data_IF_558203947568
#
_entry.id   IF_558203947568
#
_cell.length_a   1.000
_cell.length_b   1.000
_cell.length_c   1.000
_cell.angle_alpha   90.00
_cell.angle_beta   90.00
_cell.angle_gamma   90.00
#
_symmetry.space_group_name_H-M   'P 1'
#
loop_
_entity.id
_entity.type
_entity.pdbx_description
1 polymer ?
#
# COMPACT_ATOMS: atom_id res chain seq x y z
N UNK A 1 -1.55 -18.94 -5.66
CA UNK A 1 -0.28 -18.65 -5.05
C UNK A 1 -0.62 -17.65 -3.97
N UNK A 2 0.01 -17.50 -2.92
CA UNK A 2 -0.76 -16.16 -1.92
C UNK A 2 0.52 -15.21 -2.66
N UNK A 3 -0.47 -13.96 -2.81
CA UNK A 3 0.09 -12.52 -3.74
C UNK A 3 0.17 -11.51 -2.27
N UNK A 4 1.42 -10.96 -1.97
CA UNK A 4 1.25 -9.64 -1.21
C UNK A 4 1.87 -8.55 -1.94
N UNK A 5 0.86 -7.67 -1.31
CA UNK A 5 1.24 -5.97 -2.07
C UNK A 5 2.35 -5.32 -1.29
N UNK A 6 2.81 -4.93 -2.03
CA UNK A 6 3.48 -3.87 -1.25
C UNK A 6 3.08 -2.32 -1.66
N UNK A 7 2.11 -1.36 -1.32
CA UNK A 7 1.59 -0.08 -1.59
C UNK A 7 2.38 1.46 -1.34
N UNK A 8 3.03 1.91 -2.34
CA UNK A 8 3.85 3.56 -1.71
C UNK A 8 3.04 4.30 -2.71
N UNK A 9 3.34 5.77 -1.58
CA UNK A 9 2.41 6.60 -2.17
C UNK A 9 3.49 8.10 -2.17
N UNK A 10 3.47 8.61 -3.08
CA UNK A 10 4.02 9.96 -3.79
C UNK A 10 3.51 10.50 -4.98
N UNK A 11 3.79 11.80 -5.05
CA UNK A 11 3.46 12.50 -5.89
C UNK A 11 3.59 12.20 -7.15
N UNK A 12 2.54 12.24 -8.58
CA UNK A 12 2.29 11.67 -10.18
C UNK A 12 2.84 10.26 -10.09
N UNK A 13 2.59 9.50 -8.94
CA UNK A 13 2.36 7.93 -9.07
C UNK A 13 1.13 7.45 -9.85
N UNK A 14 0.89 6.52 -10.22
CA UNK A 14 -0.12 6.10 -11.01
C UNK A 14 -0.14 4.42 -11.01
N UNK A 15 -1.38 3.91 -10.53
CA UNK A 15 -1.18 2.43 -10.07
C UNK A 15 -1.08 1.30 -11.38
N UNK A 16 -1.42 2.06 -12.81
CA UNK A 16 -1.03 1.20 -13.65
C UNK A 16 -0.10 1.37 -14.58
N UNK A 17 0.75 2.13 -14.29
CA UNK A 17 2.19 2.32 -14.79
C UNK A 17 2.92 2.26 -14.01
N UNK A 18 3.50 2.77 -12.66
CA UNK A 18 3.95 2.56 -11.68
C UNK A 18 3.49 1.39 -10.76
N UNK A 19 4.16 0.12 -10.93
CA UNK A 19 3.85 -1.10 -10.45
C UNK A 19 4.95 -2.10 -11.04
N UNK A 20 5.22 -3.18 -10.09
CA UNK A 20 5.94 -4.55 -10.38
C UNK A 20 5.35 -5.59 -10.06
N UNK A 21 5.62 -6.95 -10.60
CA UNK A 21 5.46 -8.26 -10.02
C UNK A 21 6.89 -8.94 -10.20
N UNK A 22 6.95 -9.38 -8.97
CA UNK A 22 8.31 -10.56 -8.87
C UNK A 22 7.48 -11.79 -8.22
N UNK A 23 7.74 -12.46 -8.80
CA UNK A 23 7.34 -13.97 -8.86
C UNK A 23 7.87 -15.04 -7.80
N UNK A 24 7.88 -15.84 -7.08
CA UNK A 24 8.44 -17.11 -6.17
C UNK A 24 7.84 -18.17 -6.53
N UNK A 25 8.81 -19.09 -5.90
CA UNK A 25 8.21 -20.81 -5.46
C UNK A 25 7.18 -20.18 -4.97
N UNK A 26 6.78 -19.20 -3.55
CA UNK A 26 6.06 -19.81 -2.48
C UNK A 26 5.28 -18.82 -2.40
N UNK A 27 5.37 -17.16 -3.13
CA UNK A 27 4.35 -16.76 -3.44
C UNK A 27 4.58 -15.45 -4.19
N UNK A 28 3.54 -14.61 -4.46
CA UNK A 28 3.80 -13.41 -5.65
C UNK A 28 3.82 -12.34 -4.63
N UNK A 29 5.20 -11.09 -5.33
CA UNK A 29 5.15 -10.20 -4.33
C UNK A 29 5.23 -8.94 -5.95
N UNK A 30 3.75 -8.09 -4.79
CA UNK A 30 3.29 -6.93 -5.69
C UNK A 30 3.65 -5.56 -5.63
N UNK A 31 4.50 -4.59 -5.93
CA UNK A 31 4.58 -3.19 -5.59
C UNK A 31 3.73 -2.41 -6.71
N UNK A 32 2.98 -1.73 -5.58
CA UNK A 32 1.85 -0.76 -6.91
C UNK A 32 2.40 0.83 -6.31
N UNK A 33 2.50 2.05 -6.61
CA UNK A 33 2.51 3.53 -6.41
C UNK A 33 1.06 3.89 -6.80
N UNK A 34 0.88 4.96 -5.90
CA UNK A 34 -0.81 5.67 -5.69
C UNK A 34 -0.28 7.07 -5.53
N UNK A 35 -0.91 7.77 -5.79
CA UNK A 35 -0.43 9.49 -5.53
C UNK A 35 -1.33 10.11 -4.99
N UNK A 36 -2.31 9.56 -3.74
CA UNK A 36 -3.19 10.17 -2.82
C UNK A 36 -4.07 8.95 -1.95
N UNK A 37 -4.59 9.34 -0.72
CA UNK A 37 -4.79 8.08 -0.22
C UNK A 37 -6.48 7.99 -1.08
N UNK A 38 -6.84 8.72 -1.87
CA UNK A 38 -8.28 8.27 -2.52
C UNK A 38 -7.88 7.13 -3.59
N UNK A 39 -6.75 7.65 -4.53
CA UNK A 39 -6.38 5.81 -5.38
C UNK A 39 -5.90 4.99 -4.37
N UNK A 40 -5.24 4.95 -3.62
CA UNK A 40 -4.89 4.08 -2.44
C UNK A 40 -6.31 2.99 -1.83
N UNK A 41 -7.21 3.81 -1.36
CA UNK A 41 -8.93 3.08 -1.50
C UNK A 41 -9.49 2.31 -2.37
N UNK A 42 -9.07 3.14 -3.71
CA UNK A 42 -9.67 2.53 -5.01
C UNK A 42 -8.57 1.21 -5.31
N UNK A 43 -7.76 1.37 -5.19
CA UNK A 43 -6.38 0.16 -5.65
C UNK A 43 -6.32 -1.04 -4.63
N UNK A 44 -6.86 -0.52 -3.39
CA UNK A 44 -6.97 -1.53 -2.10
C UNK A 44 -7.92 -2.11 -2.56
N UNK A 45 -9.21 -1.92 -2.94
CA UNK A 45 -10.69 -2.08 -3.12
C UNK A 45 -10.51 -3.45 -4.23
N UNK A 46 -10.15 -2.76 -5.09
CA UNK A 46 -9.54 -3.78 -6.31
C UNK A 46 -8.60 -4.82 -5.96
N UNK A 47 -7.47 -4.80 -5.33
CA UNK A 47 -6.44 -5.82 -4.94
C UNK A 47 -7.46 -6.85 -3.83
N UNK A 48 -8.39 -6.38 -3.00
CA UNK A 48 -9.25 -7.10 -1.76
C UNK A 48 -10.15 -8.19 -3.20
N UNK A 49 -10.66 -7.76 -4.14
CA UNK A 49 -11.12 -8.88 -5.28
C UNK A 49 -10.36 -10.11 -5.19
N UNK A 50 -9.24 -10.09 -5.29
CA UNK A 50 -8.36 -11.18 -5.77
C UNK A 50 -8.41 -12.34 -4.50
N UNK A 51 -8.72 -13.51 -4.73
CA UNK A 51 -8.49 -14.40 -3.48
C UNK A 51 -7.36 -15.05 -3.10
N UNK A 52 -6.25 -14.80 -4.03
CA UNK A 52 -5.32 -15.49 -3.64
C UNK A 52 -4.19 -14.02 -2.81
N UNK A 53 -4.85 -12.72 -2.54
CA UNK A 53 -4.40 -11.77 -1.70
C UNK A 53 -4.67 -12.17 -0.38
N UNK A 54 -2.97 -11.85 -0.01
CA UNK A 54 -3.23 -12.35 2.39
C UNK A 54 -2.84 -11.10 2.60
N UNK A 55 -2.14 -9.96 2.18
CA UNK A 55 -1.97 -8.81 2.80
C UNK A 55 -1.39 -7.63 2.00
N UNK A 56 -1.64 -6.51 2.20
CA UNK A 56 -0.89 -5.49 1.47
C UNK A 56 -0.02 -4.30 2.68
N UNK A 57 1.09 -3.95 2.47
CA UNK A 57 1.81 -3.44 3.11
C UNK A 57 2.09 -2.43 2.78
N UNK A 58 2.02 -1.16 3.51
CA UNK A 58 1.92 -0.22 3.15
C UNK A 58 3.11 0.58 3.81
N UNK A 59 3.82 1.20 2.43
CA UNK A 59 5.33 2.32 2.58
C UNK A 59 5.08 3.32 4.06
N UNK A 60 6.08 3.35 4.74
CA UNK A 60 6.38 4.46 5.73
C UNK A 60 5.99 5.80 5.33
N UNK A 61 5.45 6.38 4.37
CA UNK A 61 4.78 7.77 3.69
C UNK A 61 3.25 7.47 4.18
N UNK A 62 2.42 6.04 4.47
CA UNK A 62 1.73 5.99 5.22
C UNK A 62 1.25 6.75 6.53
N UNK A 63 0.59 7.91 6.90
CA UNK A 63 0.35 8.30 8.21
C UNK A 63 -0.72 7.34 8.72
N UNK A 64 -1.39 7.32 10.02
CA UNK A 64 -2.24 6.90 10.84
C UNK A 64 -3.41 6.69 10.12
N UNK A 65 -4.00 8.24 9.49
CA UNK A 65 -5.24 8.30 8.81
C UNK A 65 -4.64 7.24 7.73
N UNK A 66 -4.05 7.34 6.64
CA UNK A 66 -3.99 6.71 5.75
C UNK A 66 -4.10 5.24 5.80
N UNK A 67 -3.61 4.48 6.66
CA UNK A 67 -3.83 2.89 7.22
C UNK A 67 -5.49 2.96 7.56
N UNK A 68 -5.47 3.57 8.41
CA UNK A 68 -6.72 3.35 8.88
C UNK A 68 -7.89 3.42 6.84
N UNK A 69 -7.80 4.60 6.44
CA UNK A 69 -8.68 4.47 5.23
C UNK A 69 -8.34 2.96 4.02
N UNK A 70 -7.00 2.69 4.23
CA UNK A 70 -6.62 1.32 3.28
C UNK A 70 -7.01 0.15 4.11
N UNK A 71 -7.31 0.05 5.21
CA UNK A 71 -7.90 -1.06 5.95
C UNK A 71 -9.17 -1.19 5.85
N UNK A 72 -10.00 -0.28 5.95
CA UNK A 72 -11.36 -0.01 6.03
C UNK A 72 -11.80 -0.61 4.53
N UNK A 73 -11.07 0.08 3.40
CA UNK A 73 -11.05 -0.37 1.99
C UNK A 73 -11.05 -1.61 1.86
N UNK A 74 -9.80 -2.24 2.14
CA UNK A 74 -9.71 -3.59 1.68
C UNK A 74 -10.34 -4.79 2.43
N UNK A 75 -11.08 -4.18 3.19
CA UNK A 75 -12.23 -5.08 4.22
C UNK A 75 -11.29 -5.62 5.04
N UNK A 76 -12.79 -6.13 6.24
CA UNK A 76 -12.01 -7.09 7.17
C UNK A 76 -11.23 -8.64 6.92
N UNK A 77 -11.41 -9.32 5.92
CA UNK A 77 -10.50 -10.39 5.60
C UNK A 77 -9.16 -9.94 5.57
N UNK A 78 -8.36 -8.61 4.62
CA UNK A 78 -7.82 -8.25 4.23
C UNK A 78 -6.42 -7.84 5.62
N UNK A 79 -5.30 -8.14 5.26
CA UNK A 79 -4.35 -8.13 7.07
C UNK A 79 -3.43 -6.71 6.42
N UNK A 80 -3.63 -5.56 6.29
CA UNK A 80 -2.76 -4.19 6.04
C UNK A 80 -1.96 -3.61 7.46
N UNK A 81 -0.62 -3.96 6.66
CA UNK A 81 0.77 -3.78 8.21
C UNK A 81 1.14 -2.39 7.00
N UNK A 82 1.90 -1.76 8.01
CA UNK A 82 2.49 -0.88 7.71
C UNK A 82 4.15 -0.46 8.35
N UNK A 83 5.48 -0.01 7.26
CA UNK A 83 6.36 -0.51 7.97
C UNK A 83 6.67 1.28 8.81
N UNK A 84 6.86 1.15 9.87
CA UNK A 84 7.40 2.53 10.74
C UNK A 84 8.86 2.49 10.22
N UNK A 85 9.33 3.77 10.60
CA UNK A 85 10.84 4.14 10.66
C UNK A 85 10.94 5.01 12.12
N UNK A 86 11.86 4.69 12.65
CA UNK A 86 12.66 5.36 13.91
C UNK A 86 14.20 5.75 13.72
N UNK A 87 14.18 7.02 12.95
CA UNK A 87 13.29 7.81 12.30
C UNK A 87 13.21 8.09 11.26
N UNK A 88 12.02 8.48 10.52
CA UNK A 88 11.83 8.64 9.19
C UNK A 88 12.77 9.73 8.18
N UNK A 89 13.44 9.46 7.42
CA UNK A 89 14.46 10.34 6.64
C UNK A 89 14.31 10.16 5.23
N UNK A 90 13.02 9.89 4.87
CA UNK A 90 12.63 10.25 3.42
C UNK A 90 11.51 11.78 3.32
N UNK A 91 10.41 12.24 4.42
CA UNK A 91 9.82 12.91 4.26
C UNK A 91 10.09 14.19 5.26
N UNK A 92 11.42 14.63 5.29
CA UNK A 92 11.94 15.85 6.32
C UNK A 92 11.22 15.90 7.56
N UNK A 93 11.00 14.42 8.33
CA UNK A 93 10.59 13.89 9.50
C UNK A 93 8.89 14.46 9.34
N UNK A 94 7.69 14.54 8.59
CA UNK A 94 6.72 14.97 8.25
C UNK A 94 5.74 13.76 8.51
N UNK A 95 4.43 13.80 8.97
CA UNK A 95 3.81 12.45 8.57
C UNK A 95 3.22 12.71 7.09
N UNK A 96 2.49 11.00 6.82
CA UNK A 96 2.05 11.45 5.67
C UNK A 96 0.45 11.70 5.71
N UNK A 97 -0.28 11.86 6.88
CA UNK A 97 -1.64 12.48 6.72
C UNK A 97 -1.19 14.15 6.96
N UNK A 98 -0.33 14.69 6.81
CA UNK A 98 -0.24 15.98 6.56
C UNK A 98 -0.09 16.65 4.39
N UNK A 99 0.15 15.07 4.16
CA UNK A 99 0.83 15.57 2.92
C UNK A 99 -0.05 14.97 2.18
N UNK A 100 -1.01 13.84 2.23
CA UNK A 100 -1.87 12.96 1.40
C UNK A 100 -3.54 12.42 1.57
#
# INVERSE_FOLDING_TARGET
MPIFVFMYIGQGLHPATHHAEIPSMTFHMHLVGVSSYAEAEQTARKLAMNPDLRAIELCPSFGTCGVARVKKAAGPKINVGVVRFDPNPNMSHRSGDDLF
#
